data_IF_666704499995
#
_entry.id   IF_666704499995
#
_cell.length_a   1.000
_cell.length_b   1.000
_cell.length_c   1.000
_cell.angle_alpha   90.00
_cell.angle_beta   90.00
_cell.angle_gamma   90.00
#
_symmetry.space_group_name_H-M   'P 1'
#
loop_
_entity.id
_entity.type
_entity.pdbx_description
1 polymer ?
#
# COMPACT_ATOMS: atom_id res chain seq x y z
N UNK A 1 16.14 -7.37 33.53
CA UNK A 1 15.14 -6.76 33.28
C UNK A 1 14.31 -8.10 31.92
N UNK A 2 13.19 -8.52 32.31
CA UNK A 2 13.15 -9.30 31.08
C UNK A 2 12.61 -8.72 30.02
N UNK A 3 13.11 -9.20 28.68
CA UNK A 3 12.73 -8.28 28.22
C UNK A 3 11.26 -8.33 27.07
N UNK A 4 10.50 -7.52 27.81
CA UNK A 4 8.72 -8.23 27.34
C UNK A 4 8.92 -7.88 25.94
N UNK A 5 8.40 -8.73 25.13
CA UNK A 5 7.89 -8.51 24.10
C UNK A 5 6.73 -7.76 23.41
N UNK A 6 7.40 -6.50 22.52
CA UNK A 6 6.00 -5.95 22.39
C UNK A 6 5.30 -6.37 21.79
N UNK A 7 5.40 -7.44 21.17
CA UNK A 7 4.22 -8.38 19.96
C UNK A 7 3.19 -8.95 21.14
N UNK A 8 3.46 -9.29 22.36
CA UNK A 8 2.45 -9.72 23.64
C UNK A 8 1.83 -8.77 24.11
N UNK A 9 1.29 -7.55 23.49
CA UNK A 9 0.66 -6.28 23.94
C UNK A 9 0.20 -5.99 22.69
N UNK A 10 -0.05 -6.64 21.88
CA UNK A 10 -0.99 -6.18 20.82
C UNK A 10 -1.69 -7.00 19.72
N UNK A 11 -2.78 -6.48 19.78
CA UNK A 11 -3.59 -7.34 18.91
C UNK A 11 -3.66 -7.72 17.44
N UNK A 12 -2.29 -8.26 16.82
CA UNK A 12 -2.01 -7.93 15.54
C UNK A 12 -2.67 -8.82 15.02
N UNK A 13 -3.70 -8.30 13.63
CA UNK A 13 -4.25 -9.04 12.88
C UNK A 13 -3.37 -10.29 11.85
N UNK A 14 -3.85 -11.38 12.08
CA UNK A 14 -3.05 -12.50 11.36
C UNK A 14 -3.11 -12.02 9.65
N UNK A 15 -1.63 -12.15 9.33
CA UNK A 15 -1.51 -12.08 7.79
C UNK A 15 -1.79 -12.75 6.91
N UNK A 16 -2.39 -12.34 5.72
CA UNK A 16 -3.06 -12.84 4.70
C UNK A 16 -2.11 -14.15 4.23
N UNK A 17 -2.06 -14.87 3.46
CA UNK A 17 -1.51 -15.71 2.42
C UNK A 17 -0.22 -14.45 1.47
N UNK A 18 1.04 -14.58 1.57
CA UNK A 18 1.24 -13.83 0.38
C UNK A 18 1.17 -13.03 -0.84
N UNK A 19 0.41 -14.15 -1.56
CA UNK A 19 -0.58 -13.58 -2.81
C UNK A 19 -1.34 -13.11 -2.75
N UNK A 20 -2.18 -13.21 -1.55
CA UNK A 20 -3.37 -11.88 -1.01
C UNK A 20 -2.43 -10.84 -0.34
N UNK A 21 -1.72 -10.73 0.25
CA UNK A 21 -1.29 -9.61 1.33
C UNK A 21 -1.49 -8.81 -0.02
N UNK A 22 -2.08 -7.46 0.14
CA UNK A 22 -2.06 -6.45 -0.26
C UNK A 22 -3.37 -6.11 -1.26
N UNK A 23 -4.01 -6.99 -1.67
CA UNK A 23 -5.41 -7.78 -2.31
C UNK A 23 -6.22 -7.16 -1.47
N UNK A 24 -7.13 -6.05 -2.14
CA UNK A 24 -8.54 -5.85 -2.11
C UNK A 24 -9.68 -6.21 -2.57
N UNK A 25 -11.30 -6.14 -2.00
CA UNK A 25 -12.44 -6.09 -2.91
C UNK A 25 -12.54 -4.70 -2.34
N UNK A 26 -12.95 -4.26 -4.05
CA UNK A 26 -13.76 -2.82 -4.39
C UNK A 26 -15.43 -3.51 -3.88
N UNK A 27 -16.08 -3.20 -3.33
CA UNK A 27 -17.66 -3.69 -3.20
C UNK A 27 -18.36 -2.25 -2.55
N UNK A 28 -18.07 -1.16 -3.14
CA UNK A 28 -19.15 -0.12 -2.74
C UNK A 28 -20.60 -0.41 -2.94
N UNK A 29 -20.63 -1.02 -4.26
CA UNK A 29 -21.85 -1.02 -5.09
C UNK A 29 -21.70 -2.30 -5.83
N UNK A 30 -21.29 -3.22 -5.92
CA UNK A 30 -21.35 -4.39 -6.87
C UNK A 30 -22.06 -5.51 -6.28
N UNK A 31 -22.03 -5.43 -4.88
CA UNK A 31 -23.18 -6.84 -4.43
C UNK A 31 -24.51 -6.17 -4.19
N UNK A 32 -24.63 -4.94 -3.96
CA UNK A 32 -26.19 -3.98 -4.24
C UNK A 32 -26.79 -4.21 -5.17
N UNK A 33 -25.80 -4.33 -6.34
CA UNK A 33 -26.54 -4.68 -7.72
C UNK A 33 -26.41 -6.05 -8.20
N UNK A 34 -26.25 -6.99 -7.52
CA UNK A 34 -26.12 -8.34 -7.69
C UNK A 34 -24.65 -8.63 -8.63
N UNK A 35 -23.62 -7.96 -8.61
CA UNK A 35 -22.53 -8.14 -9.06
C UNK A 35 -20.84 -8.30 -8.35
N UNK A 36 -20.24 -9.65 -8.58
CA UNK A 36 -19.17 -9.51 -7.64
C UNK A 36 -18.54 -8.72 -7.11
N UNK A 37 -18.09 -8.85 -6.23
CA UNK A 37 -16.99 -7.38 -6.15
C UNK A 37 -15.65 -7.45 -6.93
N UNK A 38 -15.28 -6.67 -7.05
CA UNK A 38 -14.11 -6.10 -8.08
C UNK A 38 -12.73 -6.21 -7.30
N UNK A 39 -12.15 -7.49 -7.68
CA UNK A 39 -10.54 -7.93 -7.20
C UNK A 39 -9.50 -6.27 -7.71
N UNK A 40 -9.00 -6.24 -6.85
CA UNK A 40 -7.64 -5.35 -6.79
C UNK A 40 -6.30 -5.70 -6.36
N UNK A 41 -5.40 -6.10 -7.15
CA UNK A 41 -4.23 -6.80 -6.87
C UNK A 41 -2.85 -5.68 -6.55
N UNK A 42 -2.89 -4.68 -5.14
CA UNK A 42 -1.56 -3.87 -5.19
C UNK A 42 -0.22 -4.77 -6.12
N UNK A 43 0.31 -5.73 -5.48
CA UNK A 43 1.44 -6.07 -5.65
C UNK A 43 1.30 -6.42 -7.37
N UNK A 44 0.32 -7.26 -7.88
CA UNK A 44 0.20 -7.22 -9.31
C UNK A 44 0.33 -5.75 -10.02
N UNK A 45 -0.13 -4.51 -9.70
CA UNK A 45 0.12 -3.29 -10.02
C UNK A 45 1.51 -2.44 -10.15
N UNK A 46 2.09 -2.98 -8.61
CA UNK A 46 3.07 -2.10 -8.55
C UNK A 46 4.37 -2.42 -9.02
N UNK A 47 4.15 -3.52 -9.41
CA UNK A 47 5.48 -4.00 -10.94
C UNK A 47 5.35 -2.72 -11.43
N UNK A 48 4.52 -2.35 -12.36
CA UNK A 48 4.78 -1.26 -13.68
C UNK A 48 4.19 0.36 -12.87
N UNK A 49 3.85 0.31 -11.77
CA UNK A 49 3.00 1.86 -11.49
C UNK A 49 3.18 1.85 -10.12
N UNK A 50 3.76 3.31 -9.82
CA UNK A 50 3.96 3.82 -8.46
C UNK A 50 2.61 3.88 -7.46
N UNK A 51 2.84 3.57 -6.21
CA UNK A 51 1.10 4.56 -5.91
C UNK A 51 0.98 5.74 -6.14
N UNK A 52 2.06 6.75 -6.50
CA UNK A 52 1.32 8.05 -6.67
C UNK A 52 0.46 8.02 -7.85
N UNK A 53 0.64 7.12 -8.87
CA UNK A 53 -0.41 7.00 -10.33
C UNK A 53 -1.87 7.24 -9.68
N UNK A 54 -1.78 6.05 -9.21
CA UNK A 54 -3.39 5.54 -8.47
C UNK A 54 -4.03 6.74 -7.29
N UNK A 55 -2.88 7.03 -6.11
CA UNK A 55 -3.54 8.08 -4.91
C UNK A 55 -3.29 9.76 -5.20
N UNK A 56 -2.32 10.10 -6.68
CA UNK A 56 -2.71 11.28 -6.40
C UNK A 56 -3.03 11.48 -7.93
N UNK A 57 -2.64 11.05 -9.21
CA UNK A 57 -3.08 11.30 -10.46
C UNK A 57 -4.41 10.71 -10.78
N UNK A 58 -5.25 9.74 -10.32
CA UNK A 58 -5.90 9.25 -10.48
C UNK A 58 -7.19 9.65 -8.85
N UNK A 59 -6.59 9.55 -8.12
CA UNK A 59 -7.11 10.64 -7.33
C UNK A 59 -7.88 9.16 -6.00
N UNK A 60 -7.50 7.92 -6.79
CA UNK A 60 -7.96 7.16 -5.75
C UNK A 60 -7.74 7.06 -3.79
N UNK A 61 -9.07 7.08 -3.30
CA UNK A 61 -8.91 7.44 -1.93
C UNK A 61 -7.93 6.06 -1.40
N UNK A 62 -7.39 6.43 -0.12
CA UNK A 62 -5.99 5.59 0.45
C UNK A 62 -7.34 4.46 0.99
N UNK A 63 -8.38 4.76 1.47
CA UNK A 63 -8.99 3.96 2.31
C UNK A 63 -10.52 3.33 0.85
N UNK A 64 -10.47 1.51 0.95
CA UNK A 64 -11.03 0.83 -0.03
C UNK A 64 -12.70 1.27 0.24
N UNK A 65 -13.65 1.11 -0.71
CA UNK A 65 -14.95 1.81 -0.93
C UNK A 65 -15.37 3.28 -1.00
N UNK A 66 -14.22 4.06 -0.19
CA UNK A 66 -14.77 5.27 -0.52
C UNK A 66 -14.75 5.86 -2.00
N UNK A 67 -13.86 5.84 -2.78
CA UNK A 67 -13.82 6.17 -4.22
C UNK A 67 -15.36 5.81 -4.54
N UNK A 68 -16.02 6.82 -5.47
CA UNK A 68 -17.02 6.82 -6.52
C UNK A 68 -16.81 6.15 -7.73
N UNK A 69 -16.18 4.81 -8.02
CA UNK A 69 -15.90 4.59 -9.21
C UNK A 69 -17.36 3.81 -9.73
N UNK A 70 -17.38 4.43 -11.11
CA UNK A 70 -18.64 3.40 -11.78
C UNK A 70 -18.08 3.23 -13.00
N UNK A 71 -18.73 2.44 -13.70
CA UNK A 71 -19.03 1.71 -14.95
C UNK A 71 -18.95 2.41 -16.27
N UNK A 72 -19.55 3.51 -16.42
CA UNK A 72 -20.09 4.83 -17.03
C UNK A 72 -18.34 5.48 -16.69
N UNK A 73 -17.82 5.76 -15.56
CA UNK A 73 -16.95 6.75 -15.21
C UNK A 73 -15.76 5.61 -16.26
N UNK A 74 -15.39 4.55 -15.97
CA UNK A 74 -14.39 3.46 -16.42
C UNK A 74 -14.29 3.75 -17.88
N UNK A 75 -15.50 4.02 -19.13
CA UNK A 75 -15.83 3.56 -20.20
C UNK A 75 -15.41 5.30 -20.39
N UNK A 76 -15.76 5.94 -19.99
CA UNK A 76 -15.51 7.33 -20.10
C UNK A 76 -13.87 7.83 -20.18
N UNK A 77 -12.85 6.48 -19.75
CA UNK A 77 -11.47 7.07 -19.61
C UNK A 77 -11.16 7.31 -18.07
N UNK A 78 -12.15 6.88 -17.08
CA UNK A 78 -11.26 7.85 -15.86
C UNK A 78 -11.33 6.07 -15.13
N UNK A 79 -10.37 6.76 -13.95
CA UNK A 79 -10.18 4.75 -12.92
C UNK A 79 -9.91 3.55 -13.63
N UNK A 80 -9.89 2.99 -13.74
CA UNK A 80 -9.47 1.62 -13.77
C UNK A 80 -9.22 1.87 -15.85
N UNK A 81 -10.18 2.31 -16.58
CA UNK A 81 -10.31 2.85 -17.96
C UNK A 81 -9.25 4.04 -18.08
N UNK A 82 -8.46 4.41 -17.69
CA UNK A 82 -7.64 5.50 -17.97
C UNK A 82 -6.52 5.19 -19.43
N UNK A 83 -6.58 6.21 -19.62
CA UNK A 83 -5.31 5.68 -21.09
C UNK A 83 -3.80 5.04 -19.95
N UNK A 84 -3.69 4.19 -20.96
CA UNK A 84 -2.43 3.49 -20.29
C UNK A 84 -2.87 2.24 -18.97
N UNK A 85 -4.07 2.39 -19.04
CA UNK A 85 -4.05 0.94 -18.29
C UNK A 85 -5.63 0.30 -18.74
N UNK A 86 -6.67 -0.09 -18.38
CA UNK A 86 -7.71 -0.95 -19.04
C UNK A 86 -8.76 -0.09 -20.08
N UNK A 87 -7.70 0.27 -20.93
CA UNK A 87 -8.38 1.47 -22.55
C UNK A 87 -8.93 0.75 -23.26
N UNK A 88 -8.34 -0.61 -23.21
CA UNK A 88 -8.24 -1.73 -24.97
C UNK A 88 -7.06 -1.89 -25.34
N UNK A 89 -6.18 -0.64 -24.82
CA UNK A 89 -5.07 -0.23 -25.44
C UNK A 89 -3.63 -1.18 -25.15
N UNK A 90 -3.57 -0.41 -23.86
CA UNK A 90 -2.37 -0.97 -22.86
C UNK A 90 -2.48 -1.85 -22.33
N UNK A 91 -3.79 -2.21 -21.05
CA UNK A 91 -4.49 -3.47 -21.15
C UNK A 91 -5.89 -3.46 -21.84
N UNK A 92 -6.48 -5.06 -21.37
CA UNK A 92 -7.72 -5.31 -21.68
C UNK A 92 -8.76 -4.27 -21.36
N UNK A 93 -9.77 -3.83 -22.51
CA UNK A 93 -10.44 -2.77 -22.00
C UNK A 93 -11.67 -3.58 -20.86
N UNK A 94 -13.39 -2.66 -21.14
CA UNK A 94 -13.97 -2.90 -20.28
C UNK A 94 -15.66 -3.77 -21.84
N UNK A 95 -15.02 -4.78 -22.18
CA UNK A 95 -15.73 -5.96 -22.66
C UNK A 95 -16.59 -6.54 -21.80
N UNK A 96 -17.73 -6.55 -22.21
CA UNK A 96 -18.52 -8.15 -21.29
C UNK A 96 -17.83 -9.43 -21.37
N UNK A 97 -16.61 -9.78 -22.18
CA UNK A 97 -16.21 -10.98 -22.06
C UNK A 97 -14.97 -10.65 -20.89
N UNK A 98 -14.88 -9.65 -20.87
CA UNK A 98 -13.76 -9.23 -19.56
C UNK A 98 -13.74 -9.05 -18.24
N UNK A 99 -15.36 -8.90 -17.96
CA UNK A 99 -15.84 -8.47 -16.79
C UNK A 99 -15.44 -9.62 -15.76
N UNK A 100 -15.16 -10.98 -15.47
CA UNK A 100 -15.31 -11.70 -14.57
C UNK A 100 -13.07 -11.50 -14.49
N UNK A 101 -12.38 -11.09 -15.05
CA UNK A 101 -11.11 -10.65 -14.61
C UNK A 101 -11.36 -9.85 -13.68
N UNK A 102 -11.78 -8.79 -13.20
CA UNK A 102 -12.10 -8.00 -11.99
C UNK A 102 -13.13 -8.05 -11.40
N UNK A 103 -14.42 -8.77 -11.86
CA UNK A 103 -16.05 -8.82 -11.05
C UNK A 103 -15.46 -10.58 -10.71
N UNK A 104 -14.91 -10.96 -9.62
CA UNK A 104 -14.86 -12.37 -9.13
C UNK A 104 -14.90 -12.64 -7.85
N UNK A 105 -14.74 -11.41 -6.76
CA UNK A 105 -14.82 -11.57 -5.35
C UNK A 105 -13.67 -12.24 -5.02
N UNK A 106 -12.59 -12.68 -5.56
CA UNK A 106 -11.74 -13.71 -5.33
C UNK A 106 -10.96 -13.36 -4.99
N UNK A 107 -9.60 -12.95 -3.80
CA UNK A 107 -8.66 -12.60 -3.26
C UNK A 107 -7.25 -12.87 -3.59
N UNK A 108 -7.22 -14.34 -4.30
CA UNK A 108 -6.36 -14.95 -4.61
C UNK A 108 -6.54 -14.63 -6.14
N UNK A 109 -7.20 -14.44 -7.11
CA UNK A 109 -7.30 -14.29 -8.91
C UNK A 109 -5.39 -13.62 -8.91
N UNK A 110 -5.22 -14.37 -9.89
CA UNK A 110 -3.50 -14.09 -10.45
C UNK A 110 -2.52 -14.37 -10.00
N UNK A 111 -3.25 -15.64 -8.45
CA UNK A 111 -1.86 -15.96 -7.86
C UNK A 111 -0.77 -16.52 -8.36
N UNK A 112 -0.70 -17.33 -9.48
CA UNK A 112 -0.24 -17.99 -10.41
C UNK A 112 1.14 -17.11 -10.76
N UNK A 113 0.34 -15.58 -10.83
CA UNK A 113 1.96 -14.90 -11.35
C UNK A 113 2.66 -14.36 -10.03
N UNK A 114 2.38 -14.64 -9.02
CA UNK A 114 3.08 -13.75 -8.18
C UNK A 114 4.32 -14.93 -7.96
N UNK A 115 4.55 -15.94 -8.98
CA UNK A 115 6.08 -16.28 -8.70
C UNK A 115 6.78 -15.69 -9.67
N UNK A 116 6.28 -14.60 -10.51
CA UNK A 116 7.14 -13.78 -11.32
C UNK A 116 8.09 -13.06 -10.91
N UNK A 117 7.60 -12.95 -9.23
CA UNK A 117 8.23 -12.07 -8.16
C UNK A 117 9.38 -12.70 -7.34
N UNK A 118 9.56 -14.17 -8.05
CA UNK A 118 10.61 -14.84 -7.18
C UNK A 118 12.29 -14.37 -7.39
N UNK A 119 12.10 -13.93 -8.65
CA UNK A 119 13.80 -12.78 -8.49
C UNK A 119 13.97 -11.75 -7.44
N UNK A 120 12.81 -11.22 -6.68
CA UNK A 120 13.21 -9.94 -5.95
C UNK A 120 13.61 -10.46 -4.60
N UNK A 121 14.31 -9.38 -4.37
CA UNK A 121 14.47 -9.40 -2.94
C UNK A 121 13.65 -10.23 -1.57
N UNK A 122 13.92 -11.15 -0.66
CA UNK A 122 12.97 -11.07 -0.17
C UNK A 122 12.97 -10.60 1.16
N UNK A 123 11.52 -11.25 1.92
CA UNK A 123 11.55 -10.62 3.07
C UNK A 123 10.25 -11.36 4.42
N UNK A 124 10.62 -11.27 5.89
CA UNK A 124 10.04 -12.07 6.88
C UNK A 124 8.52 -12.28 7.00
N UNK A 125 7.81 -10.78 6.56
CA UNK A 125 6.69 -10.98 6.76
C UNK A 125 5.90 -9.71 5.45
N UNK A 126 4.86 -9.92 5.43
CA UNK A 126 3.88 -9.43 4.82
C UNK A 126 3.77 -10.84 3.17
N UNK A 127 4.22 -9.68 2.28
CA UNK A 127 3.71 -10.31 0.89
C UNK A 127 4.91 -11.03 0.94
N UNK A 128 5.92 -11.17 1.60
CA UNK A 128 7.67 -12.02 1.64
C UNK A 128 8.57 -11.33 0.26
N UNK A 129 8.41 -10.58 0.03
CA UNK A 129 8.81 -9.14 -0.88
C UNK A 129 9.39 -7.62 -0.26
N UNK A 130 10.76 -7.89 -0.54
CA UNK A 130 11.33 -6.61 0.06
C UNK A 130 11.67 -5.43 -0.96
N UNK A 131 10.07 -4.89 -1.18
CA UNK A 131 9.92 -3.96 -2.23
C UNK A 131 10.94 -3.20 -2.11
N UNK A 132 11.30 -2.47 -0.61
CA UNK A 132 12.64 -1.34 -0.17
C UNK A 132 13.93 -1.89 -1.40
N UNK A 133 14.35 -2.77 -0.84
CA UNK A 133 15.45 -3.58 -1.54
C UNK A 133 15.44 -3.44 -2.73
N UNK A 134 13.93 -3.72 -3.11
CA UNK A 134 14.00 -4.46 -5.02
C UNK A 134 14.55 -2.69 -5.46
N UNK A 135 13.68 -2.29 -5.01
CA UNK A 135 13.61 -0.76 -5.40
C UNK A 135 14.94 0.23 -5.26
N UNK A 136 15.53 -0.03 -4.15
CA UNK A 136 17.02 0.57 -4.10
C UNK A 136 17.79 0.39 -4.77
N UNK A 137 17.32 -1.16 -5.26
CA UNK A 137 18.55 -2.08 -6.28
C UNK A 137 18.40 -1.68 -7.66
N UNK A 138 17.40 -0.79 -7.91
CA UNK A 138 16.83 -0.95 -9.77
C UNK A 138 16.17 -2.15 -10.03
N UNK A 139 16.06 -2.98 -8.87
CA UNK A 139 15.70 -4.28 -9.49
C UNK A 139 13.73 -4.22 -10.45
N UNK A 140 12.98 -3.00 -9.94
CA UNK A 140 11.94 -2.62 -9.97
C UNK A 140 12.13 -1.36 -9.98
N UNK A 141 11.30 -0.73 -11.13
CA UNK A 141 11.84 0.24 -11.89
C UNK A 141 9.76 1.03 -12.36
N UNK A 142 8.92 1.21 -11.36
CA UNK A 142 7.55 1.35 -11.75
C UNK A 142 7.90 2.75 -12.63
N UNK A 143 7.04 3.09 -13.35
CA UNK A 143 5.84 4.01 -13.72
C UNK A 143 5.79 5.18 -12.40
N UNK A 144 6.06 6.57 -12.53
CA UNK A 144 6.11 7.19 -12.04
C UNK A 144 4.70 8.34 -11.99
N UNK A 145 4.26 8.60 -13.10
CA UNK A 145 3.41 9.14 -13.57
C UNK A 145 2.47 8.68 -15.23
N UNK A 146 1.72 8.55 -15.40
CA UNK A 146 0.80 8.18 -16.67
C UNK A 146 0.81 9.57 -17.48
N UNK A 147 0.43 11.05 -17.02
CA UNK A 147 0.25 11.93 -18.09
C UNK A 147 0.99 13.46 -17.40
N UNK A 148 0.88 12.98 -16.22
CA UNK A 148 1.08 14.38 -15.23
C UNK A 148 2.84 14.33 -14.38
N UNK A 149 3.76 14.80 -15.39
CA UNK A 149 4.80 14.80 -14.19
C UNK A 149 5.21 15.37 -13.03
N UNK A 150 5.99 14.51 -11.89
CA UNK A 150 5.61 15.13 -11.19
C UNK A 150 6.73 16.42 -11.10
N UNK A 151 6.26 17.46 -10.42
CA UNK A 151 6.36 19.28 -10.64
C UNK A 151 8.14 19.56 -9.67
N UNK A 152 8.41 17.95 -8.93
CA UNK A 152 9.44 19.03 -7.84
C UNK A 152 10.24 17.27 -7.20
N UNK A 153 10.71 16.54 -8.03
CA UNK A 153 11.35 15.52 -7.14
C UNK A 153 12.38 15.76 -5.92
N UNK A 154 11.93 16.85 -5.17
CA UNK A 154 12.67 17.17 -4.29
C UNK A 154 13.29 15.86 -3.05
N UNK A 155 14.51 15.34 -2.81
CA UNK A 155 14.86 14.37 -2.16
C UNK A 155 14.66 15.11 -0.57
N UNK A 156 14.06 14.83 -0.05
CA UNK A 156 13.23 14.73 1.06
C UNK A 156 14.27 13.61 2.15
N UNK A 157 15.48 13.99 2.10
CA UNK A 157 16.41 12.92 3.09
C UNK A 157 16.24 12.81 4.89
N UNK A 158 16.09 13.46 5.59
CA UNK A 158 15.73 13.45 6.70
C UNK A 158 15.04 11.91 7.23
N UNK A 159 15.82 11.67 8.16
CA UNK A 159 15.13 10.26 8.99
C UNK A 159 14.74 11.01 10.43
N UNK A 160 13.02 10.98 10.45
CA UNK A 160 12.62 11.36 11.46
C UNK A 160 12.46 10.39 12.70
N UNK A 161 12.56 10.83 13.94
CA UNK A 161 13.06 10.01 15.15
C UNK A 161 11.48 10.06 15.57
N UNK A 162 10.59 9.51 15.64
CA UNK A 162 9.32 8.96 16.64
C UNK A 162 9.51 8.62 17.50
N UNK A 163 9.62 9.54 19.09
CA UNK A 163 9.64 8.97 20.16
C UNK A 163 8.51 8.22 20.30
N UNK A 164 8.32 7.22 21.38
CA UNK A 164 7.54 6.21 21.58
C UNK A 164 6.88 6.81 23.50
N UNK A 165 5.29 6.87 23.05
CA UNK A 165 4.71 7.25 24.35
C UNK A 165 4.41 6.21 25.43
N UNK A 166 5.03 4.65 25.04
CA UNK A 166 4.91 3.75 26.36
C UNK A 166 6.35 3.47 26.30
N UNK A 167 6.30 3.23 27.61
CA UNK A 167 7.68 2.96 28.29
C UNK A 167 8.40 1.64 28.16
N UNK A 168 9.53 1.67 27.95
CA UNK A 168 10.26 1.02 27.29
C UNK A 168 10.55 0.21 26.38
N UNK A 169 9.77 0.92 25.31
CA UNK A 169 9.76 0.84 23.40
C UNK A 169 10.64 1.87 23.13
N UNK A 170 11.54 1.65 22.63
CA UNK A 170 12.51 2.37 21.62
C UNK A 170 11.69 3.13 20.85
N UNK A 171 12.29 4.74 20.33
CA UNK A 171 11.98 5.51 19.48
C UNK A 171 11.59 4.72 17.84
N UNK A 172 10.49 4.82 17.17
CA UNK A 172 10.45 4.67 15.97
C UNK A 172 11.37 5.60 14.62
N UNK A 173 11.77 5.12 13.82
CA UNK A 173 12.07 5.93 12.56
C UNK A 173 11.50 6.10 11.38
N UNK A 174 11.33 7.20 10.90
CA UNK A 174 10.42 7.26 9.49
C UNK A 174 11.43 8.11 8.45
N UNK A 175 12.06 7.24 7.46
CA UNK A 175 13.11 7.81 6.58
C UNK A 175 11.99 8.28 5.15
N UNK A 176 12.02 9.49 4.86
CA UNK A 176 11.53 9.59 3.86
C UNK A 176 11.66 9.24 2.01
N UNK A 177 13.02 8.83 2.30
CA UNK A 177 13.63 8.19 0.73
C UNK A 177 12.93 7.22 0.26
N UNK A 178 13.24 5.98 1.36
CA UNK A 178 12.14 5.06 0.87
C UNK A 178 10.79 5.21 0.27
N UNK A 179 10.21 5.71 1.22
CA UNK A 179 8.86 6.05 0.94
C UNK A 179 8.55 6.89 -0.39
N UNK A 180 8.99 7.77 -0.91
CA UNK A 180 9.58 8.67 -2.31
C UNK A 180 9.63 7.67 -3.52
N UNK A 181 10.19 6.74 -3.24
CA UNK A 181 10.35 5.94 -4.49
C UNK A 181 8.94 5.52 -5.01
N UNK A 182 7.84 5.23 -4.12
CA UNK A 182 6.21 5.26 -5.03
C UNK A 182 5.28 5.87 -4.25
N UNK A 183 5.51 6.69 -3.50
CA UNK A 183 4.66 8.06 -3.41
C UNK A 183 5.07 9.26 -3.57
N UNK A 184 4.35 10.51 -3.66
CA UNK A 184 4.66 11.81 -3.32
C UNK A 184 4.58 12.29 -2.13
N UNK A 185 4.27 14.05 -1.72
CA UNK A 185 4.28 14.27 -0.87
C UNK A 185 2.76 14.40 -0.73
N UNK A 186 1.78 14.54 -1.64
CA UNK A 186 0.40 14.79 -1.52
C UNK A 186 -0.35 13.50 -1.30
N UNK A 187 0.32 12.20 -1.45
CA UNK A 187 -0.06 10.84 -0.91
C UNK A 187 0.08 11.05 0.81
N UNK A 188 0.91 11.96 1.41
CA UNK A 188 0.90 11.59 3.02
C UNK A 188 0.23 12.87 3.69
N UNK A 189 0.28 14.24 2.24
CA UNK A 189 0.19 15.28 3.18
C UNK A 189 -0.86 16.34 2.68
N UNK A 190 -1.31 16.63 3.45
CA UNK A 190 -2.20 16.95 4.83
C UNK A 190 -2.81 15.65 5.32
N UNK A 191 -3.10 14.82 4.45
CA UNK A 191 -4.50 14.47 4.98
C UNK A 191 -4.06 13.25 6.46
N UNK A 192 -3.12 12.88 6.05
CA UNK A 192 -2.50 11.45 7.04
C UNK A 192 -1.75 12.02 7.82
N UNK A 193 -0.45 13.06 7.39
CA UNK A 193 0.49 13.41 8.27
C UNK A 193 0.66 15.08 7.84
N UNK A 194 0.48 15.62 8.72
CA UNK A 194 0.43 17.32 8.74
C UNK A 194 2.42 18.03 8.12
N UNK A 195 2.43 18.59 8.19
CA UNK A 195 4.25 19.08 7.38
C UNK A 195 5.23 19.15 8.86
N UNK A 196 4.04 19.65 9.56
CA UNK A 196 5.19 19.78 10.41
C UNK A 196 4.86 19.20 11.89
N UNK A 197 5.88 18.46 12.13
CA UNK A 197 5.78 17.52 13.26
C UNK A 197 4.94 17.63 14.44
N UNK A 198 4.93 18.92 15.14
CA UNK A 198 4.33 19.07 16.52
C UNK A 198 2.51 19.06 16.08
N UNK A 199 2.19 19.32 14.74
CA UNK A 199 0.74 19.31 14.61
C UNK A 199 0.09 17.88 14.11
N UNK A 200 0.89 16.83 13.89
CA UNK A 200 -0.08 15.54 14.16
C UNK A 200 0.15 14.94 15.49
N UNK A 201 -1.67 15.35 16.16
CA UNK A 201 -2.00 14.96 17.42
C UNK A 201 -2.55 13.63 17.26
N UNK A 202 -2.20 12.99 18.35
CA UNK A 202 -2.98 11.48 18.94
C UNK A 202 -2.06 10.25 17.80
N UNK A 203 -0.78 10.66 17.47
CA UNK A 203 -0.13 9.70 16.53
C UNK A 203 0.16 8.45 17.62
N UNK A 204 -0.37 7.08 17.55
CA UNK A 204 -0.44 5.95 18.67
C UNK A 204 -0.24 4.61 18.02
N UNK A 205 0.67 3.78 18.65
CA UNK A 205 0.14 2.55 17.86
C UNK A 205 -0.91 1.81 17.31
N UNK A 206 -1.93 2.23 18.50
CA UNK A 206 -4.03 1.63 18.64
C UNK A 206 -4.29 2.25 17.15
N UNK A 207 -4.23 3.45 16.81
CA UNK A 207 -4.30 4.71 15.95
C UNK A 207 -4.03 3.81 14.94
N UNK A 208 -2.75 3.50 14.47
CA UNK A 208 -1.80 2.56 13.49
C UNK A 208 -2.93 1.41 13.11
N UNK A 209 -3.28 0.60 14.25
CA UNK A 209 -3.59 -0.71 14.04
C UNK A 209 -5.16 -0.44 13.77
N UNK A 210 -6.03 0.59 13.55
CA UNK A 210 -7.43 0.92 13.63
C UNK A 210 -7.81 1.76 11.58
N UNK A 211 -6.18 1.83 10.97
CA UNK A 211 -6.08 2.23 9.69
C UNK A 211 -5.61 3.43 9.45
N UNK A 212 -5.04 4.79 10.54
CA UNK A 212 -4.71 5.88 10.76
C UNK A 212 -3.65 5.86 10.64
N UNK A 213 -2.46 7.04 10.23
CA UNK A 213 -1.37 7.27 10.01
C UNK A 213 -0.15 6.01 9.32
N UNK A 214 0.75 5.44 9.83
CA UNK A 214 1.34 4.24 9.11
C UNK A 214 0.20 3.43 8.59
N UNK A 215 -0.74 3.14 9.90
CA UNK A 215 -2.10 1.95 9.36
C UNK A 215 -2.75 2.23 7.79
N UNK A 216 -2.56 3.14 7.39
CA UNK A 216 -3.05 3.33 6.08
C UNK A 216 -2.87 2.44 4.66
N UNK A 217 -1.12 2.42 5.09
CA UNK A 217 -0.61 1.62 4.23
C UNK A 217 -0.12 0.40 5.01
N UNK A 218 0.64 0.05 5.90
CA UNK A 218 1.56 -0.97 6.88
C UNK A 218 0.04 -1.76 7.47
N UNK A 219 0.00 -3.20 6.82
CA UNK A 219 -0.72 -4.05 7.42
C UNK A 219 -2.13 -4.21 6.25
N UNK A 220 -1.86 -3.24 5.58
CA UNK A 220 -2.55 -3.62 4.07
C UNK A 220 -1.23 -3.72 3.00
N UNK A 221 -0.90 -2.66 2.60
CA UNK A 221 -0.03 -2.53 0.83
C UNK A 221 0.98 -3.24 1.40
N UNK A 222 1.78 -2.07 2.49
CA UNK A 222 3.10 -2.06 2.96
C UNK A 222 3.11 -3.40 3.71
N UNK A 223 4.36 -3.50 4.34
CA UNK A 223 4.74 -4.97 5.74
C UNK A 223 3.90 -4.33 6.55
N UNK A 224 3.68 -5.51 7.53
CA UNK A 224 2.54 -5.86 8.40
C UNK A 224 3.46 -5.45 9.88
N UNK A 225 2.56 -4.75 10.29
CA UNK A 225 2.77 -3.79 11.61
C UNK A 225 4.09 -4.88 12.91
N UNK A 226 3.77 -6.29 12.33
CA UNK A 226 4.24 -7.42 13.36
C UNK A 226 5.32 -7.15 13.02
N UNK A 227 6.13 -6.57 11.36
CA UNK A 227 7.63 -6.57 12.23
C UNK A 227 8.00 -5.14 12.50
N UNK A 228 8.20 -5.12 14.13
CA UNK A 228 8.26 -4.40 14.62
C UNK A 228 9.70 -3.61 15.08
N UNK A 229 10.85 -4.19 14.47
CA UNK A 229 11.93 -3.86 14.08
C UNK A 229 12.41 -3.22 12.90
N UNK A 230 11.63 -2.87 11.91
CA UNK A 230 11.31 -2.16 10.78
C UNK A 230 11.29 -0.79 11.22
N UNK A 231 10.22 -0.51 11.72
CA UNK A 231 9.96 1.14 12.31
C UNK A 231 10.79 0.97 13.76
N UNK A 232 11.39 0.32 14.40
CA UNK A 232 12.03 0.04 16.29
C UNK A 232 13.32 -0.54 15.70
N UNK A 233 14.50 0.02 15.38
CA UNK A 233 15.53 -0.46 14.89
C UNK A 233 16.50 -0.63 16.51
N UNK A 234 16.01 -0.70 17.25
CA UNK A 234 16.36 -0.93 18.75
C UNK A 234 15.69 -2.19 19.16
N UNK A 235 14.80 -2.68 18.34
CA UNK A 235 14.02 -3.73 18.91
C UNK A 235 14.57 -4.73 18.32
N UNK A 236 14.21 -5.87 18.82
CA UNK A 236 13.90 -7.25 18.60
C UNK A 236 12.83 -7.90 18.41
N UNK A 237 12.68 -8.45 17.39
CA UNK A 237 11.47 -9.07 16.83
C UNK A 237 11.15 -10.20 17.46
N UNK A 238 10.27 -10.65 18.11
CA UNK A 238 9.91 -12.12 18.25
C UNK A 238 9.69 -12.37 17.08
N UNK A 239 10.54 -14.15 17.02
CA UNK A 239 10.06 -15.51 16.04
C UNK A 239 8.27 -15.68 15.87
N UNK A 240 7.56 -15.07 15.19
CA UNK A 240 6.22 -15.30 14.51
C UNK A 240 6.22 -16.72 14.55
#
# INVERSE_FOLDING_TARGET
MPVMVAAQFWDLPPAPPPDEFGNLLINRTSSKNAVKPVVFSHWLHRRKFSCRICHSEMEFGMKVNTTEITEAANKSGQFCGSSGCHDGKAAFGHEISTCEKCHNGNLSAGKERFAELAKLPTAGFGNKIDWSKALSKGLSVPARHLTIKPVNEMAFKDILVLESEWLGTPPAIFPHRPHTWLLDCSNCHPDIFHIKKKTTQHFSMTANLQGEYCGVCHTNVAFPMADCKRCHPAMTNSPG
#
